data_IF_891706308971
#
_entry.id   IF_891706308971
#
_cell.length_a   1.000
_cell.length_b   1.000
_cell.length_c   1.000
_cell.angle_alpha   90.00
_cell.angle_beta   90.00
_cell.angle_gamma   90.00
#
_symmetry.space_group_name_H-M   'P 1'
#
loop_
_entity.id
_entity.type
_entity.pdbx_description
1 polymer ?
#
# COMPACT_ATOMS: atom_id res chain seq x y z
N UNK A 1 -20.71 -19.10 -22.44
CA UNK A 1 -20.49 -18.92 -20.96
C UNK A 1 -18.84 -18.23 -20.59
N UNK A 2 -18.15 -19.03 -21.19
CA UNK A 2 -16.48 -18.78 -20.57
C UNK A 2 -16.32 -17.09 -20.66
N UNK A 3 -16.87 -16.40 -22.00
CA UNK A 3 -16.76 -15.60 -22.06
C UNK A 3 -17.67 -14.36 -21.14
N UNK A 4 -18.61 -14.50 -20.80
CA UNK A 4 -19.60 -13.62 -19.45
C UNK A 4 -18.75 -13.63 -18.76
N UNK A 5 -18.40 -14.94 -18.16
CA UNK A 5 -17.23 -15.26 -16.95
C UNK A 5 -16.10 -14.07 -16.89
N UNK A 6 -15.58 -14.01 -17.45
CA UNK A 6 -13.89 -13.53 -17.90
C UNK A 6 -14.57 -11.73 -18.01
N UNK A 7 -15.68 -11.65 -19.04
CA UNK A 7 -16.09 -10.20 -18.55
C UNK A 7 -16.61 -9.45 -16.90
N UNK A 8 -17.24 -10.47 -16.50
CA UNK A 8 -17.65 -10.19 -15.06
C UNK A 8 -16.66 -9.89 -14.51
N UNK A 9 -15.67 -11.00 -14.64
CA UNK A 9 -14.20 -11.20 -13.58
C UNK A 9 -13.29 -9.88 -13.77
N UNK A 10 -13.15 -9.38 -14.54
CA UNK A 10 -12.74 -7.89 -15.32
C UNK A 10 -13.39 -7.00 -14.82
N UNK A 11 -14.92 -6.56 -14.94
CA UNK A 11 -16.06 -5.21 -14.94
C UNK A 11 -15.62 -5.48 -13.03
N UNK A 12 -15.42 -6.88 -12.13
CA UNK A 12 -15.38 -6.88 -10.77
C UNK A 12 -13.47 -6.29 -10.35
N UNK A 13 -13.02 -6.28 -11.27
CA UNK A 13 -11.41 -5.40 -11.21
C UNK A 13 -11.82 -4.03 -11.86
N UNK A 14 -12.44 -3.68 -12.32
CA UNK A 14 -12.31 -2.64 -12.77
C UNK A 14 -13.36 -1.57 -11.14
N UNK A 15 -14.23 -2.22 -11.42
CA UNK A 15 -15.21 -1.80 -9.84
C UNK A 15 -13.75 -1.65 -8.63
N UNK A 16 -13.09 -2.63 -8.61
CA UNK A 16 -12.24 -2.23 -6.82
C UNK A 16 -11.57 -1.35 -7.72
N UNK A 17 -11.05 -0.86 -8.75
CA UNK A 17 -10.58 -0.06 -9.38
C UNK A 17 -10.81 1.56 -8.84
N UNK A 18 -11.94 1.24 -9.36
CA UNK A 18 -12.82 2.63 -9.17
C UNK A 18 -13.10 3.23 -7.47
N UNK A 19 -13.43 1.93 -6.92
CA UNK A 19 -13.43 2.10 -5.49
C UNK A 19 -11.90 2.18 -4.75
N UNK A 20 -11.07 2.62 -5.65
CA UNK A 20 -9.61 2.47 -5.27
C UNK A 20 -9.90 3.90 -4.50
N UNK A 21 -10.61 4.75 -4.31
CA UNK A 21 -10.99 6.18 -2.73
C UNK A 21 -11.36 5.37 -2.03
N UNK A 22 -11.36 3.90 -1.75
CA UNK A 22 -11.77 3.44 -0.53
C UNK A 22 -10.28 3.79 0.20
N UNK A 23 -11.04 4.14 2.03
CA UNK A 23 -9.69 4.93 2.68
C UNK A 23 -8.90 3.36 3.87
N UNK A 24 -10.68 2.83 3.85
CA UNK A 24 -10.01 1.55 5.06
C UNK A 24 -10.30 -0.21 3.96
N UNK A 25 -8.79 -0.45 4.39
CA UNK A 25 -8.79 -1.65 3.75
C UNK A 25 -8.64 -3.06 4.48
N UNK A 26 -9.45 -4.00 4.33
CA UNK A 26 -9.40 -5.67 5.09
C UNK A 26 -8.08 -6.34 4.51
N UNK A 27 -8.06 -7.17 4.70
CA UNK A 27 -6.61 -8.06 4.24
C UNK A 27 -6.79 -8.26 2.30
N UNK A 28 -7.61 -8.79 2.41
CA UNK A 28 -8.21 -9.05 0.69
C UNK A 28 -7.87 -8.09 -0.27
N UNK A 29 -8.89 -7.16 0.25
CA UNK A 29 -8.32 -5.68 -0.11
C UNK A 29 -6.64 -5.10 -0.58
N UNK A 30 -6.42 -5.21 0.83
CA UNK A 30 -4.91 -4.53 0.95
C UNK A 30 -4.53 -5.41 0.21
N UNK A 31 -4.14 -6.94 0.11
CA UNK A 31 -3.04 -7.99 -1.04
C UNK A 31 -3.84 -7.43 -2.50
N UNK A 32 -4.95 -6.88 -2.96
CA UNK A 32 -5.37 -6.23 -4.05
C UNK A 32 -4.51 -5.28 -4.46
N UNK A 33 -4.77 -4.38 -3.56
CA UNK A 33 -3.87 -2.94 -3.97
C UNK A 33 -2.57 -2.96 -3.63
N UNK A 34 -1.39 -3.87 -2.59
CA UNK A 34 -0.46 -3.88 -2.89
C UNK A 34 0.15 -4.79 -3.53
N UNK A 35 -0.17 -6.00 -4.30
CA UNK A 35 -0.10 -7.48 -4.78
C UNK A 35 1.00 -8.21 -4.19
N UNK A 36 0.82 -8.08 -2.60
CA UNK A 36 1.37 -8.65 -1.43
C UNK A 36 0.06 -9.79 -1.20
N UNK A 37 1.28 -11.16 -0.69
CA UNK A 37 0.49 -12.31 -0.58
C UNK A 37 -0.42 -11.99 0.64
N UNK A 38 -1.15 -13.02 0.96
CA UNK A 38 -1.93 -12.54 2.47
C UNK A 38 -1.17 -13.46 3.09
N UNK A 39 -0.44 -14.45 3.39
CA UNK A 39 0.79 -14.64 4.29
C UNK A 39 2.08 -13.57 4.69
N UNK A 40 2.23 -12.92 3.60
CA UNK A 40 3.32 -12.06 3.85
C UNK A 40 2.78 -10.98 4.75
N UNK A 41 1.74 -10.19 4.16
CA UNK A 41 0.62 -9.08 5.12
C UNK A 41 0.55 -9.72 6.69
N UNK A 42 0.11 -11.20 7.40
CA UNK A 42 0.05 -11.58 8.07
C UNK A 42 1.21 -11.38 9.07
N UNK A 43 2.38 -12.02 8.38
CA UNK A 43 3.93 -12.00 8.96
C UNK A 43 4.47 -10.14 9.06
N UNK A 44 4.03 -9.23 8.30
CA UNK A 44 4.59 -8.10 8.57
C UNK A 44 3.26 -7.56 9.81
N UNK A 45 1.97 -7.91 10.12
CA UNK A 45 1.27 -7.47 10.98
C UNK A 45 1.79 -8.44 12.12
N UNK A 46 2.02 -9.42 12.21
CA UNK A 46 2.72 -9.86 13.45
C UNK A 46 4.06 -9.84 13.74
N UNK A 47 4.63 -8.84 13.21
CA UNK A 47 6.07 -8.34 13.51
C UNK A 47 5.86 -6.85 13.77
N UNK A 48 4.49 -6.44 13.30
CA UNK A 48 4.76 -4.44 13.74
C UNK A 48 4.93 -3.90 12.70
N UNK A 49 5.45 -4.38 11.57
CA UNK A 49 5.87 -3.84 10.45
C UNK A 49 4.69 -3.22 9.94
N UNK A 50 3.80 -3.37 9.50
CA UNK A 50 2.83 -2.06 8.66
C UNK A 50 1.88 -2.15 9.54
N UNK A 51 1.35 -0.84 9.42
CA UNK A 51 0.37 -0.06 10.52
C UNK A 51 -1.52 -0.85 9.71
N UNK A 52 -1.71 -1.31 10.79
CA UNK A 52 -2.63 -1.63 11.38
C UNK A 52 -3.61 -1.35 12.92
N UNK A 53 -4.88 -1.77 12.44
CA UNK A 53 -5.73 -1.61 13.37
C UNK A 53 -6.69 -2.86 13.25
N UNK A 54 -6.88 -3.04 14.51
CA UNK A 54 -8.00 -4.59 15.25
C UNK A 54 -8.53 -4.00 16.25
N UNK A 55 -9.86 -3.09 15.76
CA UNK A 55 -10.65 -2.78 16.47
C UNK A 55 -12.12 -4.07 17.68
N UNK A 56 -11.54 -5.09 17.06
CA UNK A 56 -12.85 -6.20 17.70
C UNK A 56 -11.77 -7.51 18.11
N UNK A 57 -10.26 -7.23 17.86
CA UNK A 57 -9.47 -8.16 18.29
C UNK A 57 -9.52 -9.47 17.27
N UNK A 58 -10.28 -9.38 15.83
CA UNK A 58 -10.32 -10.41 15.52
C UNK A 58 -10.12 -10.05 14.40
N UNK A 59 -10.77 -8.88 13.48
CA UNK A 59 -10.77 -8.37 12.20
C UNK A 59 -9.55 -7.18 11.70
N UNK A 60 -8.91 -7.87 10.95
CA UNK A 60 -7.49 -6.62 10.84
C UNK A 60 -8.31 -5.46 9.65
N UNK A 61 -8.12 -4.37 9.91
CA UNK A 61 -7.99 -3.27 8.53
C UNK A 61 -6.90 -2.18 8.72
N UNK A 62 -6.78 -1.29 7.42
CA UNK A 62 -5.86 -0.90 7.12
C UNK A 62 -5.84 0.37 6.68
N UNK A 63 -5.65 1.63 7.01
CA UNK A 63 -5.99 2.87 6.31
C UNK A 63 -4.76 2.93 4.91
N UNK A 64 -5.29 3.52 4.28
CA UNK A 64 -4.98 3.70 2.82
C UNK A 64 -3.49 4.35 2.94
N UNK A 65 -3.69 5.45 3.90
CA UNK A 65 -2.62 6.71 3.26
C UNK A 65 -1.93 5.94 4.42
N UNK A 66 -1.86 5.59 5.73
CA UNK A 66 -0.67 4.38 5.95
C UNK A 66 -0.48 4.15 5.62
N UNK A 67 -0.75 2.46 5.00
CA UNK A 67 -0.37 2.13 3.76
C UNK A 67 0.69 2.86 2.96
N UNK A 68 0.34 3.51 1.96
CA UNK A 68 0.69 4.29 1.10
C UNK A 68 2.44 4.76 1.62
N UNK A 69 2.22 5.56 2.39
CA UNK A 69 3.02 6.05 3.34
C UNK A 69 4.39 4.91 3.70
N UNK A 70 3.85 3.83 4.50
CA UNK A 70 4.34 2.34 4.35
C UNK A 70 5.46 1.52 2.79
N UNK A 71 4.83 2.11 1.81
CA UNK A 71 5.44 1.22 0.39
C UNK A 71 5.97 2.21 0.09
N UNK A 72 6.07 3.76 0.30
CA UNK A 72 6.76 4.57 0.01
C UNK A 72 8.08 4.56 0.77
N UNK A 73 7.97 4.22 1.83
CA UNK A 73 9.21 4.22 2.92
C UNK A 73 10.26 3.08 2.37
N UNK A 74 11.49 3.65 2.15
CA UNK A 74 12.84 3.44 1.41
C UNK A 74 12.71 3.46 0.11
N UNK A 75 12.24 4.45 -0.75
CA UNK A 75 11.29 4.15 -2.01
C UNK A 75 13.29 4.70 -2.77
N UNK A 76 13.42 3.28 -3.60
CA UNK A 76 15.06 4.23 -4.30
C UNK A 76 14.40 5.73 -4.89
N UNK A 77 15.44 6.32 -4.89
CA UNK A 77 15.23 7.79 -5.22
C UNK A 77 16.18 7.76 -6.62
N UNK A 78 16.01 8.45 -8.06
CA UNK A 78 16.39 8.75 -9.10
C UNK A 78 18.19 9.61 -8.26
N UNK A 79 19.45 9.40 -9.35
CA UNK A 79 19.92 10.00 -9.08
C UNK A 79 20.29 11.61 -8.58
N UNK A 80 19.23 12.25 -9.74
CA UNK A 80 18.92 13.56 -9.63
C UNK A 80 18.05 13.97 -8.27
N UNK A 81 16.89 12.91 -7.73
CA UNK A 81 16.63 12.83 -6.62
C UNK A 81 17.57 13.12 -5.30
N UNK A 82 18.29 12.03 -5.37
CA UNK A 82 19.42 12.17 -4.23
C UNK A 82 20.30 13.40 -4.01
N UNK A 83 20.90 13.69 -5.44
CA UNK A 83 21.57 14.81 -5.45
C UNK A 83 20.87 16.11 -5.37
N UNK A 84 19.71 16.54 -5.50
CA UNK A 84 18.94 17.34 -4.88
C UNK A 84 18.93 17.46 -3.31
N UNK A 85 18.64 16.48 -3.04
CA UNK A 85 18.53 16.73 -1.90
C UNK A 85 20.01 16.58 -0.68
N UNK A 86 21.02 16.01 -1.52
CA UNK A 86 22.19 16.58 -0.90
C UNK A 86 22.64 17.90 -0.87
N UNK A 87 22.38 18.51 -1.76
CA UNK A 87 22.58 20.16 -2.22
C UNK A 87 21.88 20.83 -1.49
N UNK A 88 20.00 20.64 -0.61
CA UNK A 88 19.27 21.11 0.31
C UNK A 88 19.65 20.67 1.60
N UNK A 89 20.55 19.71 2.31
CA UNK A 89 21.33 18.92 3.07
C UNK A 89 22.14 19.97 3.35
N UNK A 90 23.34 20.18 2.28
CA UNK A 90 24.46 21.01 2.43
C UNK A 90 23.99 22.24 2.57
N UNK A 91 23.14 22.99 1.94
CA UNK A 91 22.46 24.61 2.06
C UNK A 91 21.80 24.64 3.78
N UNK A 92 21.16 23.78 4.03
CA UNK A 92 20.81 23.53 5.51
C UNK A 92 21.63 23.55 6.37
N UNK A 93 22.53 22.87 6.34
CA UNK A 93 23.70 23.21 6.84
C UNK A 93 24.77 23.74 7.14
N UNK A 94 25.03 24.59 6.08
CA UNK A 94 25.92 26.03 6.11
C UNK A 94 25.12 27.27 6.53
N UNK A 95 25.41 27.28 8.21
CA UNK A 95 25.57 27.68 9.26
C UNK A 95 26.94 29.05 9.50
#
# INVERSE_FOLDING_TARGET
MEKNEIILHKLNRIEKHIFGLKTIFNVEELSDYTGFKKSYIYKLVHENLIPFSKPNGKILFFDRKKIDEFLLQNANKSKEEINREAIEFSLKNKI
#
